data_IF_439194809441
#
_entry.id   IF_439194809441
#
_cell.length_a   1.000
_cell.length_b   1.000
_cell.length_c   1.000
_cell.angle_alpha   90.00
_cell.angle_beta   90.00
_cell.angle_gamma   90.00
#
_symmetry.space_group_name_H-M   'P 1'
#
loop_
_entity.id
_entity.type
_entity.pdbx_description
1 polymer ?
#
# COMPACT_ATOMS: atom_id res chain seq x y z
N UNK A 1 -3.11 -11.73 -11.96
CA UNK A 1 -3.98 -11.81 -10.13
C UNK A 1 -4.52 -10.37 -10.81
N UNK A 2 -6.34 -10.29 -10.21
CA UNK A 2 -6.73 -9.31 -10.35
C UNK A 2 -6.74 -8.12 -9.40
N UNK A 3 -6.62 -6.77 -9.73
CA UNK A 3 -6.72 -6.00 -8.56
C UNK A 3 -7.22 -6.07 -7.10
N UNK A 4 -8.27 -6.43 -7.36
CA UNK A 4 -9.42 -6.91 -5.90
C UNK A 4 -8.62 -7.95 -4.96
N UNK A 5 -8.27 -8.94 -5.95
CA UNK A 5 -7.16 -10.26 -5.06
C UNK A 5 -6.36 -9.62 -4.70
N UNK A 6 -5.60 -8.86 -5.26
CA UNK A 6 -4.42 -7.93 -4.27
C UNK A 6 -4.57 -7.16 -3.56
N UNK A 7 -5.58 -6.33 -3.55
CA UNK A 7 -6.36 -5.70 -1.96
C UNK A 7 -6.65 -6.45 -0.95
N UNK A 8 -6.62 -7.63 -1.53
CA UNK A 8 -7.05 -9.09 0.24
C UNK A 8 -5.84 -9.41 0.52
N UNK A 9 -4.64 -9.38 -0.44
CA UNK A 9 -3.22 -9.49 0.14
C UNK A 9 -2.73 -8.35 0.95
N UNK A 10 -2.87 -7.73 0.46
CA UNK A 10 -2.39 -6.12 0.83
C UNK A 10 -2.86 -6.02 2.22
N UNK A 11 -4.96 -6.31 2.20
CA UNK A 11 -5.15 -5.94 3.85
C UNK A 11 -4.58 -6.86 4.97
N UNK A 12 -4.52 -7.81 4.16
CA UNK A 12 -4.06 -8.92 5.48
C UNK A 12 -2.47 -8.54 5.59
N UNK A 13 -1.98 -8.55 4.48
CA UNK A 13 -0.35 -7.77 5.13
C UNK A 13 -0.60 -6.75 5.66
N UNK A 14 -1.39 -5.91 5.80
CA UNK A 14 -1.29 -4.51 6.41
C UNK A 14 -1.30 -4.72 8.02
N UNK A 15 -2.53 -5.65 8.43
CA UNK A 15 -3.24 -6.31 9.20
C UNK A 15 -2.08 -6.84 10.58
N UNK A 16 -1.34 -7.83 9.53
CA UNK A 16 0.03 -8.51 9.93
C UNK A 16 1.20 -7.58 10.75
N UNK A 17 1.39 -6.52 9.64
CA UNK A 17 2.48 -6.14 9.79
C UNK A 17 2.73 -4.14 10.63
N UNK A 18 0.96 -3.85 10.18
CA UNK A 18 1.50 -2.19 11.24
C UNK A 18 1.07 -2.48 12.53
N UNK A 19 1.10 -1.89 13.33
CA UNK A 19 0.95 -1.82 14.64
C UNK A 19 -0.85 -1.08 14.86
N UNK A 20 -1.83 -1.83 15.76
CA UNK A 20 -3.15 -0.76 15.36
C UNK A 20 -3.76 -0.90 14.55
N UNK A 21 -3.37 -2.03 13.16
CA UNK A 21 -4.37 -1.54 12.52
C UNK A 21 -6.08 -1.63 12.68
N UNK A 22 -6.61 -2.34 13.46
CA UNK A 22 -8.27 -2.27 13.48
C UNK A 22 -8.36 -1.26 14.38
N UNK A 23 -7.43 -0.93 15.24
CA UNK A 23 -8.10 0.13 16.14
C UNK A 23 -8.20 1.53 15.76
N UNK A 24 -6.90 2.09 14.93
CA UNK A 24 -7.21 3.08 13.72
C UNK A 24 -7.68 2.68 12.86
N UNK A 25 -8.51 1.68 12.29
CA UNK A 25 -9.51 1.73 11.20
C UNK A 25 -8.70 1.56 10.37
N UNK A 26 -7.51 1.49 9.71
CA UNK A 26 -7.39 1.14 8.52
C UNK A 26 -7.36 -0.03 7.43
N UNK A 27 -7.66 0.82 6.03
CA UNK A 27 -7.85 0.06 5.26
C UNK A 27 -7.25 0.11 4.10
N UNK A 28 -7.15 -0.88 3.26
CA UNK A 28 -6.18 -0.52 1.56
C UNK A 28 -6.75 0.13 0.83
N UNK A 29 -6.30 1.24 0.06
CA UNK A 29 -7.08 1.92 -1.29
C UNK A 29 -6.01 1.63 -2.36
N UNK A 30 -6.28 1.95 -3.68
CA UNK A 30 -5.46 1.74 -4.98
C UNK A 30 -4.62 3.05 -4.76
N UNK A 31 -3.20 3.09 -5.02
CA UNK A 31 -2.48 4.47 -5.03
C UNK A 31 -2.34 4.38 -6.32
N UNK A 32 -3.74 5.64 -6.79
CA UNK A 32 -3.90 6.09 -7.96
C UNK A 32 -3.02 7.31 -8.27
N UNK A 33 -1.66 7.83 -7.77
CA UNK A 33 -0.51 8.45 -7.91
C UNK A 33 1.07 8.11 -7.44
N UNK A 34 1.04 6.58 -7.50
CA UNK A 34 1.77 5.68 -7.51
C UNK A 34 1.93 4.30 -8.28
N UNK A 35 3.22 4.54 -9.16
CA UNK A 35 2.99 2.79 -10.25
C UNK A 35 4.64 2.30 -10.20
N UNK A 36 4.35 0.86 -9.93
CA UNK A 36 5.41 0.57 -10.02
C UNK A 36 5.43 -0.82 -11.32
N UNK A 37 6.10 -0.88 -12.30
CA UNK A 37 5.71 -2.28 -12.76
C UNK A 37 5.89 -3.13 -12.73
N UNK A 38 4.39 -3.87 -12.74
CA UNK A 38 4.53 -5.92 -12.24
C UNK A 38 4.57 -5.33 -10.68
N UNK A 39 3.55 -4.88 -10.05
CA UNK A 39 3.06 -4.54 -8.93
C UNK A 39 1.83 -3.81 -8.92
N UNK A 40 1.42 -4.31 -8.16
CA UNK A 40 0.11 -3.40 -7.56
C UNK A 40 0.37 -2.46 -5.89
N UNK A 41 -0.27 -0.78 -6.31
CA UNK A 41 0.25 -0.62 -5.24
C UNK A 41 -1.24 -0.34 -4.43
N UNK A 42 -0.53 -0.08 -2.89
CA UNK A 42 -1.68 0.37 -2.10
C UNK A 42 -1.54 1.63 -1.00
N UNK A 43 -1.86 2.29 -0.89
CA UNK A 43 -2.37 2.79 0.47
C UNK A 43 -2.81 3.04 1.70
N UNK A 44 -2.87 2.94 2.53
CA UNK A 44 -3.59 2.44 4.05
C UNK A 44 -3.80 3.72 4.84
N UNK A 45 -5.05 4.92 4.70
CA UNK A 45 -4.81 5.55 5.53
C UNK A 45 -6.14 4.88 6.61
N UNK A 46 -5.44 5.39 7.92
CA UNK A 46 -6.77 5.25 8.98
C UNK A 46 -8.16 6.12 8.50
N UNK A 47 -8.73 5.22 9.69
CA UNK A 47 -10.00 6.13 9.70
C UNK A 47 -10.21 7.59 10.22
N UNK A 48 -10.60 8.43 9.57
CA UNK A 48 -10.67 9.74 9.54
C UNK A 48 -10.79 10.36 11.60
N UNK A 49 -11.64 9.48 12.04
CA UNK A 49 -12.09 9.86 13.62
C UNK A 49 -10.94 8.98 14.42
N UNK A 50 -10.31 8.27 13.95
CA UNK A 50 -9.05 7.86 14.98
C UNK A 50 -8.02 8.74 15.19
N UNK A 51 -8.01 9.79 14.86
CA UNK A 51 -6.96 11.39 14.97
C UNK A 51 -5.52 10.60 14.40
N UNK A 52 -5.48 9.50 14.14
CA UNK A 52 -3.88 9.31 13.77
C UNK A 52 -3.69 9.71 12.52
N UNK A 53 -1.97 10.09 12.63
CA UNK A 53 -1.14 10.32 11.45
C UNK A 53 -0.38 9.70 11.20
N UNK A 54 -0.40 8.86 10.33
CA UNK A 54 0.24 7.85 9.56
C UNK A 54 1.44 8.05 8.69
N UNK A 55 1.73 9.40 9.43
CA UNK A 55 3.21 10.12 8.34
C UNK A 55 4.75 9.34 8.40
N UNK A 56 4.75 9.07 7.15
CA UNK A 56 6.12 8.50 6.68
C UNK A 56 5.80 7.03 5.99
N UNK A 57 4.68 6.24 6.25
CA UNK A 57 4.18 5.04 5.96
C UNK A 57 4.34 5.24 4.55
N UNK A 58 4.88 3.59 4.08
CA UNK A 58 5.55 3.19 2.84
C UNK A 58 4.45 2.49 2.39
N UNK A 59 4.14 2.68 0.92
CA UNK A 59 2.96 2.26 -0.07
C UNK A 59 3.15 0.22 0.14
N UNK A 60 1.89 -0.72 0.51
CA UNK A 60 2.18 -1.59 0.16
C UNK A 60 1.65 -1.67 -1.29
N UNK A 61 3.35 -3.00 -1.70
CA UNK A 61 3.17 -3.47 -3.15
C UNK A 61 3.28 -4.90 -2.63
N UNK A 62 2.64 -5.37 -4.02
CA UNK A 62 2.16 -6.51 -4.59
C UNK A 62 3.00 -6.94 -5.62
N UNK A 63 3.18 -7.83 -5.87
CA UNK A 63 3.76 -8.27 -6.74
C UNK A 63 2.37 -9.29 -8.04
N UNK A 64 2.51 -8.72 -8.94
CA UNK A 64 0.95 -9.18 -10.35
C UNK A 64 1.38 -10.57 -10.30
N UNK A 65 2.09 -11.35 -10.42
CA UNK A 65 2.50 -12.73 -10.32
C UNK A 65 2.10 -13.46 -9.39
N UNK A 66 3.26 -12.89 -8.09
CA UNK A 66 3.18 -14.36 -7.20
C UNK A 66 2.51 -13.87 -5.75
N UNK A 67 2.09 -12.61 -5.97
CA UNK A 67 1.04 -12.05 -4.71
C UNK A 67 2.28 -11.42 -3.58
N UNK A 68 3.30 -11.74 -3.85
CA UNK A 68 3.93 -11.25 -2.56
C UNK A 68 3.77 -9.86 -1.76
N UNK A 69 3.60 -9.70 -0.87
CA UNK A 69 3.30 -8.46 -0.29
C UNK A 69 4.95 -7.57 0.40
N UNK A 70 4.92 -6.68 0.01
CA UNK A 70 5.99 -5.64 0.84
C UNK A 70 5.97 -4.40 0.94
N UNK A 71 6.56 -4.01 1.82
CA UNK A 71 6.22 -2.40 1.93
C UNK A 71 7.64 -1.66 0.69
N UNK A 72 7.23 -0.15 0.59
CA UNK A 72 8.36 0.34 -0.61
C UNK A 72 9.27 0.64 0.41
N UNK A 73 10.85 0.03 -0.15
CA UNK A 73 12.17 0.22 0.19
C UNK A 73 12.77 1.28 0.14
N UNK A 74 11.99 2.90 1.02
CA UNK A 74 12.17 3.88 0.70
C UNK A 74 11.94 5.26 -0.04
N UNK A 75 12.58 6.11 0.23
CA UNK A 75 12.46 7.20 -0.32
C UNK A 75 12.86 7.08 -1.96
N UNK A 76 13.72 6.48 -2.53
CA UNK A 76 13.94 6.48 -4.00
C UNK A 76 12.91 5.78 -4.68
N UNK A 77 12.84 4.25 -3.73
CA UNK A 77 11.64 3.57 -4.60
C UNK A 77 10.30 4.26 -4.48
N UNK A 78 9.99 4.96 -3.75
CA UNK A 78 8.89 5.76 -3.32
C UNK A 78 8.71 7.09 -5.35
N UNK A 79 9.79 7.80 -4.71
CA UNK A 79 10.17 8.73 -5.53
C UNK A 79 9.96 8.13 -6.95
N UNK A 80 10.78 6.87 -7.68
CA UNK A 80 10.47 6.19 -8.94
C UNK A 80 9.23 5.95 -8.83
N UNK A 81 8.36 5.47 -8.04
CA UNK A 81 6.99 5.11 -8.51
C UNK A 81 6.36 6.67 -8.71
N UNK A 82 6.21 7.79 -7.84
CA UNK A 82 5.56 9.08 -8.59
C UNK A 82 5.88 9.19 -9.79
N UNK A 83 7.03 9.13 -10.48
CA UNK A 83 7.79 9.58 -11.68
C UNK A 83 7.29 8.74 -12.73
N UNK A 84 6.85 7.45 -12.46
CA UNK A 84 6.61 6.37 -13.39
C UNK A 84 5.17 6.51 -14.02
N UNK A 85 4.61 7.85 -13.54
CA UNK A 85 2.89 7.96 -14.25
C UNK A 85 3.22 8.00 -16.06
N UNK A 86 2.37 6.83 -16.12
CA UNK A 86 2.05 6.59 -17.70
C UNK A 86 1.28 7.80 -18.39
N UNK A 87 1.93 8.23 -19.27
CA UNK A 87 1.03 9.40 -20.10
C UNK A 87 -0.34 9.13 -20.57
#
# INVERSE_FOLDING_TARGET
MEQREAALLAERFGKENIPQWEEWGCHVLPADRLHLPGHYVFIYPPRADSGVRLGGNWPILVDERTGECRFARGVDEYRKMKAARPL
#
